data_IF_580994758805
#
_entry.id   IF_580994758805
#
_cell.length_a   1.000
_cell.length_b   1.000
_cell.length_c   1.000
_cell.angle_alpha   90.00
_cell.angle_beta   90.00
_cell.angle_gamma   90.00
#
_symmetry.space_group_name_H-M   'P 1'
#
loop_
_entity.id
_entity.type
_entity.pdbx_description
1 polymer ?
#
# COMPACT_ATOMS: atom_id res chain seq x y z
N UNK A 1 -26.46 -1.60 -37.94
CA UNK A 1 -25.37 -2.24 -37.37
C UNK A 1 -24.23 -1.18 -36.68
N UNK A 2 -24.04 -1.10 -35.30
CA UNK A 2 -23.02 0.02 -35.59
C UNK A 2 -21.34 -0.62 -35.87
N UNK A 3 -21.16 0.27 -36.66
CA UNK A 3 -19.28 0.28 -37.50
C UNK A 3 -18.61 0.23 -35.72
N UNK A 4 -17.82 -0.56 -35.70
CA UNK A 4 -17.10 -0.75 -34.80
C UNK A 4 -16.06 -1.09 -35.55
N UNK A 5 -14.43 0.03 -35.16
CA UNK A 5 -13.39 -0.57 -35.65
C UNK A 5 -12.38 -1.84 -35.12
N UNK A 6 -11.70 -2.47 -35.52
CA UNK A 6 -10.69 -4.11 -35.17
C UNK A 6 -10.53 -3.34 -33.99
N UNK A 7 -10.47 -3.85 -32.97
CA UNK A 7 -9.49 -3.87 -31.18
C UNK A 7 -10.91 -2.81 -30.68
N UNK A 8 -11.94 -2.64 -31.50
CA UNK A 8 -12.97 -1.44 -30.65
C UNK A 8 -14.16 -2.83 -30.15
N UNK A 9 -14.30 -2.27 -28.51
CA UNK A 9 -15.72 -3.19 -27.96
C UNK A 9 -16.42 -2.48 -27.67
N UNK A 10 -17.79 -2.30 -27.63
CA UNK A 10 -18.81 -1.58 -27.03
C UNK A 10 -19.65 -2.32 -25.77
N UNK A 11 -19.46 -1.69 -24.89
CA UNK A 11 -19.70 -2.47 -23.83
C UNK A 11 -21.11 -1.68 -23.27
N UNK A 12 -22.41 -2.26 -23.44
CA UNK A 12 -23.47 -1.16 -22.10
C UNK A 12 -23.16 -1.58 -20.59
N UNK A 13 -23.58 -0.53 -20.29
CA UNK A 13 -23.39 -0.01 -18.56
C UNK A 13 -24.63 -0.38 -18.27
N UNK A 14 -24.46 -1.29 -17.11
CA UNK A 14 -25.65 -1.48 -15.75
C UNK A 14 -25.16 -1.26 -14.78
N UNK A 15 -25.46 0.13 -14.24
CA UNK A 15 -25.10 0.37 -12.98
C UNK A 15 -26.56 0.73 -12.28
N UNK A 16 -26.24 -0.04 -11.01
CA UNK A 16 -27.26 0.57 -9.97
C UNK A 16 -27.23 1.83 -9.76
N UNK A 17 -28.59 2.53 -9.93
CA UNK A 17 -28.39 4.05 -9.56
C UNK A 17 -28.18 4.10 -7.83
N UNK A 18 -27.39 4.78 -7.56
CA UNK A 18 -26.64 5.35 -5.69
C UNK A 18 -27.07 6.75 -5.77
N UNK A 19 -28.50 6.59 -4.74
CA UNK A 19 -29.01 7.48 -4.18
C UNK A 19 -28.45 8.22 -2.89
N UNK A 20 -26.89 7.42 -2.50
CA UNK A 20 -26.44 7.67 -1.44
C UNK A 20 -25.25 7.14 -1.75
N UNK A 21 -23.99 7.00 -1.11
CA UNK A 21 -22.65 6.09 -1.13
C UNK A 21 -22.18 6.20 -2.59
N UNK A 22 -22.53 6.91 -3.33
CA UNK A 22 -21.46 6.65 -4.23
C UNK A 22 -20.16 7.55 -4.79
N UNK A 23 -19.04 6.80 -5.20
CA UNK A 23 -17.86 7.42 -5.07
C UNK A 23 -18.42 8.62 -6.17
N UNK A 24 -18.29 9.85 -5.90
CA UNK A 24 -18.67 11.27 -6.52
C UNK A 24 -17.05 11.73 -7.06
N UNK A 25 -16.39 11.29 -7.95
CA UNK A 25 -14.88 12.15 -8.35
C UNK A 25 -15.44 11.83 -10.02
N UNK A 26 -14.66 13.61 -10.32
CA UNK A 26 -14.38 13.34 -11.88
C UNK A 26 -13.50 12.72 -12.43
N UNK A 27 -13.96 12.08 -13.94
CA UNK A 27 -13.48 11.22 -14.45
C UNK A 27 -12.00 11.38 -14.58
N UNK A 28 -11.18 13.17 -15.14
CA UNK A 28 -10.07 13.80 -15.18
C UNK A 28 -9.77 12.94 -13.88
N UNK A 29 -9.70 13.20 -12.86
CA UNK A 29 -8.94 13.02 -11.77
C UNK A 29 -8.58 12.03 -11.41
N UNK A 30 -9.83 10.71 -11.07
CA UNK A 30 -8.97 9.01 -11.14
C UNK A 30 -8.24 9.01 -12.35
N UNK A 31 -8.17 9.02 -13.52
CA UNK A 31 -7.81 8.78 -14.66
C UNK A 31 -6.55 9.39 -14.66
N UNK A 32 -6.45 10.76 -14.02
CA UNK A 32 -4.85 10.94 -13.76
C UNK A 32 -4.19 10.55 -12.68
N UNK A 33 -4.41 9.82 -11.75
CA UNK A 33 -4.32 9.20 -10.47
C UNK A 33 -3.67 8.27 -10.96
N UNK A 34 -4.46 7.10 -11.78
CA UNK A 34 -4.31 5.74 -12.44
C UNK A 34 -2.94 5.82 -14.17
N UNK A 35 -2.78 7.29 -14.35
CA UNK A 35 -1.49 7.34 -14.85
C UNK A 35 -0.44 7.76 -13.61
N UNK A 36 -0.49 7.69 -12.70
CA UNK A 36 0.67 8.27 -11.81
C UNK A 36 1.03 7.40 -10.65
N UNK A 37 -0.51 6.17 -10.76
CA UNK A 37 -0.16 5.38 -9.63
C UNK A 37 -0.64 3.63 -10.55
N UNK A 38 0.37 2.00 -9.75
CA UNK A 38 -0.03 1.37 -9.98
C UNK A 38 -1.39 0.81 -9.53
N UNK A 39 -1.81 -0.02 -9.40
CA UNK A 39 -3.24 -0.37 -9.06
C UNK A 39 -3.78 -0.64 -7.22
N UNK A 40 -2.36 -0.94 -6.43
CA UNK A 40 -2.89 -0.92 -5.17
C UNK A 40 -2.78 0.69 -4.76
N UNK A 41 -2.38 1.86 -5.73
CA UNK A 41 -1.83 3.10 -4.81
C UNK A 41 -3.27 3.80 -5.31
N UNK A 42 -3.74 3.61 -6.65
CA UNK A 42 -5.00 3.68 -7.68
C UNK A 42 -6.28 2.94 -6.24
N UNK A 43 -6.25 1.98 -6.01
CA UNK A 43 -7.07 1.46 -5.17
C UNK A 43 -7.23 2.64 -3.85
N UNK A 44 -6.36 2.50 -3.38
CA UNK A 44 -5.54 3.67 -1.72
C UNK A 44 -6.77 5.08 -1.98
N UNK A 45 -6.12 5.25 -3.21
CA UNK A 45 -7.02 6.96 -3.89
C UNK A 45 -8.43 6.97 -3.89
N UNK A 46 -8.74 5.56 -4.81
CA UNK A 46 -10.09 5.97 -4.69
C UNK A 46 -10.88 5.07 -3.25
N UNK A 47 -10.22 5.09 -2.64
CA UNK A 47 -10.78 4.32 -1.04
C UNK A 47 -10.70 5.92 -0.29
N UNK A 48 -10.07 6.74 -0.85
CA UNK A 48 -10.07 8.24 -0.06
C UNK A 48 -10.89 9.44 -0.69
N UNK A 49 -11.11 8.42 -2.05
CA UNK A 49 -12.03 9.87 -3.01
C UNK A 49 -13.28 9.52 -2.85
N UNK A 50 -13.99 8.15 -2.12
CA UNK A 50 -15.36 7.50 -2.06
C UNK A 50 -15.74 8.51 -1.24
N UNK A 51 -14.93 9.28 0.04
CA UNK A 51 -15.59 10.04 1.37
C UNK A 51 -16.25 11.09 0.82
N UNK A 52 -16.90 11.92 1.39
CA UNK A 52 -17.66 13.26 1.47
C UNK A 52 -16.36 14.41 1.71
N UNK A 53 -16.56 15.56 0.98
CA UNK A 53 -15.88 16.42 1.30
C UNK A 53 -15.84 17.26 2.51
N UNK A 54 -14.86 17.22 3.36
CA UNK A 54 -14.29 17.45 4.38
C UNK A 54 -14.47 16.70 5.77
N UNK A 55 -14.93 15.56 5.24
CA UNK A 55 -14.87 14.45 6.47
C UNK A 55 -13.14 13.88 6.50
N UNK A 56 -12.99 13.89 8.02
CA UNK A 56 -12.32 13.09 8.61
C UNK A 56 -12.15 11.58 9.61
N UNK A 57 -11.37 10.90 8.80
CA UNK A 57 -11.12 9.35 8.98
C UNK A 57 -10.06 9.20 9.12
N UNK A 58 -10.04 8.58 10.40
CA UNK A 58 -8.83 7.74 11.10
C UNK A 58 -8.72 6.17 9.98
N UNK A 59 -7.54 6.79 9.36
CA UNK A 59 -7.45 5.58 8.36
C UNK A 59 -6.02 4.65 8.97
N UNK A 60 -6.75 3.41 8.83
CA UNK A 60 -5.42 2.37 9.36
C UNK A 60 -5.65 1.35 8.60
N UNK A 61 -4.31 0.20 8.52
CA UNK A 61 -4.12 -0.48 7.51
C UNK A 61 -5.13 -1.85 7.43
N UNK A 62 -5.64 -2.40 8.80
CA UNK A 62 -6.68 -2.46 8.91
C UNK A 62 -8.07 -2.57 8.28
N UNK A 63 -8.54 -1.18 8.65
CA UNK A 63 -9.82 -1.24 7.54
C UNK A 63 -9.04 -0.99 5.94
N UNK A 64 -8.45 -0.54 5.62
CA UNK A 64 -7.89 -1.36 4.19
C UNK A 64 -8.23 -2.37 3.52
N UNK A 65 -7.49 -2.88 4.62
CA UNK A 65 -7.59 -4.56 4.17
C UNK A 65 -8.58 -4.75 4.06
N UNK A 66 -10.05 -4.25 4.93
CA UNK A 66 -11.13 -5.15 4.90
C UNK A 66 -11.90 -4.08 3.92
N UNK A 67 -11.86 -2.85 3.63
CA UNK A 67 -12.44 -2.63 2.18
C UNK A 67 -11.91 -3.26 0.99
N UNK A 68 -10.49 -3.43 0.34
CA UNK A 68 -9.86 -3.31 -0.56
C UNK A 68 -8.74 -5.02 -0.73
N UNK A 69 -9.19 -5.30 0.60
CA UNK A 69 -8.05 -6.58 0.56
C UNK A 69 -6.35 -6.29 0.67
N UNK A 70 -6.00 -5.32 0.67
CA UNK A 70 -4.56 -4.97 0.55
C UNK A 70 -3.97 -5.53 1.77
N UNK A 71 -2.54 -5.85 2.00
CA UNK A 71 -1.39 -6.20 3.01
C UNK A 71 -1.01 -4.97 3.96
N UNK A 72 -0.89 -5.27 5.07
CA UNK A 72 -0.54 -3.69 5.70
C UNK A 72 1.09 -3.32 5.33
N UNK A 73 1.58 -3.88 4.94
CA UNK A 73 3.23 -3.44 4.48
C UNK A 73 2.77 -3.32 2.97
N UNK A 74 2.15 -3.71 2.09
CA UNK A 74 1.53 -2.81 1.08
C UNK A 74 0.89 -1.76 0.92
N UNK A 75 -0.12 -1.32 2.05
CA UNK A 75 -0.73 -0.26 2.29
C UNK A 75 0.45 0.88 2.68
N UNK A 76 1.49 0.50 3.71
CA UNK A 76 2.52 1.75 4.09
C UNK A 76 3.34 2.10 2.96
N UNK A 77 3.67 1.34 1.66
CA UNK A 77 4.33 1.67 1.06
C UNK A 77 3.70 2.61 -0.17
N UNK A 78 2.47 2.15 -0.50
CA UNK A 78 1.72 2.88 -0.75
C UNK A 78 1.07 4.52 -0.99
N UNK A 79 0.78 4.34 0.83
CA UNK A 79 0.67 5.68 1.14
C UNK A 79 1.40 6.93 0.90
N UNK A 80 3.09 5.68 1.57
CA UNK A 80 4.17 7.12 0.92
C UNK A 80 3.88 7.57 -0.57
N UNK A 81 3.65 6.87 -1.45
CA UNK A 81 3.83 7.28 -2.99
C UNK A 81 2.84 7.91 -3.26
N UNK A 82 1.48 7.82 -2.56
CA UNK A 82 0.49 9.27 -2.79
C UNK A 82 1.33 10.58 -1.77
N UNK A 83 1.78 10.74 -0.84
CA UNK A 83 2.51 11.58 -0.04
C UNK A 83 3.71 11.64 -0.95
N UNK A 84 4.10 11.49 -1.89
CA UNK A 84 5.41 11.65 -2.70
C UNK A 84 5.20 12.31 -3.58
N UNK A 85 3.82 12.02 -4.47
CA UNK A 85 3.09 12.64 -5.55
C UNK A 85 2.28 13.81 -5.31
N UNK A 86 1.84 14.25 -4.06
CA UNK A 86 1.23 15.06 -3.64
C UNK A 86 -0.09 15.03 -3.22
N UNK A 87 -0.86 13.76 -3.49
CA UNK A 87 -2.27 13.41 -3.02
C UNK A 87 -2.27 13.57 -1.61
N UNK A 88 -1.66 13.47 -0.72
CA UNK A 88 -1.64 13.50 0.70
C UNK A 88 -0.69 14.24 1.11
N UNK A 89 -1.18 15.46 1.73
CA UNK A 89 -0.29 16.49 2.53
C UNK A 89 -0.11 16.13 3.90
N UNK A 90 1.13 16.58 4.44
CA UNK A 90 1.33 16.49 5.68
C UNK A 90 0.46 18.00 6.03
N UNK A 91 -0.24 17.80 7.20
CA UNK A 91 -0.39 19.18 7.85
C UNK A 91 0.55 19.23 9.38
N UNK A 92 1.62 19.83 9.22
CA UNK A 92 2.33 20.86 10.50
C UNK A 92 3.37 19.14 10.84
N UNK A 93 3.51 18.58 11.79
CA UNK A 93 4.17 17.86 12.27
C UNK A 93 3.20 16.96 12.83
N UNK A 94 2.78 16.16 12.59
CA UNK A 94 2.28 14.89 13.30
C UNK A 94 1.62 14.04 11.92
N UNK A 95 0.86 13.31 12.17
CA UNK A 95 0.47 11.94 11.70
C UNK A 95 -1.28 12.06 11.21
N UNK A 96 -1.14 13.75 10.97
CA UNK A 96 -2.68 14.12 10.13
C UNK A 96 -2.19 14.49 8.68
N UNK A 97 -2.80 14.17 7.74
CA UNK A 97 -2.64 14.42 6.62
C UNK A 97 -4.17 14.90 5.34
N UNK A 98 -4.09 15.66 4.61
CA UNK A 98 -5.15 16.07 3.80
C UNK A 98 -4.97 15.73 2.65
N UNK A 99 -5.61 14.71 2.02
CA UNK A 99 -6.26 14.32 0.85
C UNK A 99 -6.45 15.00 -0.34
N UNK A 100 -6.23 14.80 -1.72
CA UNK A 100 -6.30 15.67 -2.82
C UNK A 100 -6.61 14.96 -3.67
N UNK A 101 -7.46 15.08 -4.55
CA UNK A 101 -8.28 14.12 -5.59
C UNK A 101 -6.91 14.84 -7.20
N UNK A 102 -6.45 16.29 -6.89
CA UNK A 102 -5.44 16.44 -8.12
C UNK A 102 -3.82 16.82 -7.04
N UNK A 103 -2.75 16.31 -7.47
CA UNK A 103 -1.31 16.37 -7.10
C UNK A 103 -1.15 17.88 -6.27
N UNK A 104 -1.30 18.20 -4.98
CA UNK A 104 -0.62 19.42 -4.30
C UNK A 104 1.13 19.43 -4.72
N UNK A 105 1.54 19.92 -5.80
CA UNK A 105 2.67 20.12 -6.31
C UNK A 105 3.63 20.98 -5.16
N UNK A 106 2.54 21.85 -5.09
CA UNK A 106 3.72 23.73 -4.69
C UNK A 106 4.14 23.46 -3.16
N UNK A 107 3.32 22.56 -2.46
CA UNK A 107 4.16 22.80 -1.45
C UNK A 107 5.10 21.88 -0.38
N UNK A 108 5.78 21.04 -1.57
CA UNK A 108 7.10 20.60 -1.05
C UNK A 108 8.58 21.48 -0.93
N UNK A 109 8.07 22.98 -1.78
CA UNK A 109 9.37 23.93 -2.04
C UNK A 109 9.36 24.96 -1.16
N UNK A 110 8.53 24.83 -0.12
CA UNK A 110 8.64 25.76 0.79
C UNK A 110 9.21 25.09 2.22
N UNK A 111 9.67 23.34 2.28
CA UNK A 111 10.25 23.28 3.76
C UNK A 111 11.36 22.38 2.84
N UNK A 112 12.21 23.28 2.87
CA UNK A 112 13.89 23.51 2.76
C UNK A 112 14.30 23.24 3.58
N UNK A 113 14.66 21.96 4.29
CA UNK A 113 15.80 21.41 5.14
C UNK A 113 15.81 19.87 5.44
N UNK A 114 14.59 19.17 4.51
CA UNK A 114 15.26 17.96 4.58
C UNK A 114 16.18 17.37 3.38
N UNK A 115 16.90 16.25 3.39
CA UNK A 115 17.89 15.83 2.25
C UNK A 115 17.05 14.80 1.00
N UNK A 116 17.14 15.97 0.21
CA UNK A 116 16.67 14.98 -1.51
C UNK A 116 17.19 14.27 -1.63
N UNK A 117 17.21 12.98 -1.56
CA UNK A 117 18.41 11.90 -2.24
C UNK A 117 18.34 10.89 -1.28
N UNK A 118 17.64 9.41 -1.14
CA UNK A 118 17.94 8.78 -0.68
C UNK A 118 18.86 7.51 -1.89
N UNK A 119 19.62 7.85 -2.14
CA UNK A 119 20.74 7.40 -2.99
C UNK A 119 21.10 5.93 -2.92
N UNK A 120 20.66 4.71 -3.03
CA UNK A 120 20.85 3.66 -2.91
C UNK A 120 22.37 3.03 -3.50
N UNK A 121 22.98 3.74 -4.63
CA UNK A 121 24.14 2.89 -4.85
C UNK A 121 25.41 3.82 -4.66
N UNK A 122 25.65 4.39 -3.06
CA UNK A 122 26.77 5.00 -2.79
C UNK A 122 27.44 3.86 -2.27
N UNK A 123 26.79 3.08 -1.52
CA UNK A 123 27.59 1.66 -0.69
C UNK A 123 27.96 0.69 -0.94
N UNK A 124 28.16 0.17 -2.45
CA UNK A 124 29.08 -1.14 -3.21
C UNK A 124 30.39 -0.95 -3.30
N UNK A 125 31.09 0.11 -3.65
CA UNK A 125 32.58 0.29 -3.57
C UNK A 125 33.46 1.42 -2.60
N UNK A 126 33.76 0.20 -1.75
CA UNK A 126 34.94 0.16 -1.01
C UNK A 126 35.22 -0.45 0.39
N UNK A 127 35.58 -1.89 -0.11
CA UNK A 127 36.60 -2.05 1.00
C UNK A 127 37.27 -3.82 0.89
N UNK A 128 38.17 -4.04 0.27
CA UNK A 128 39.13 -4.90 0.39
C UNK A 128 40.12 -3.90 0.61
N UNK A 129 40.78 -4.18 1.98
CA UNK A 129 41.34 -5.47 2.84
C UNK A 129 42.35 -4.56 3.86
N UNK A 130 42.68 -5.72 4.93
CA UNK A 130 43.69 -5.81 5.93
C UNK A 130 43.35 -4.84 7.40
N UNK A 131 42.58 -5.43 8.76
CA UNK A 131 43.36 -6.57 9.49
C UNK A 131 44.80 -5.41 9.91
N UNK A 132 45.00 -5.40 11.59
CA UNK A 132 44.96 -5.79 12.80
C UNK A 132 44.80 -5.52 14.28
N UNK A 133 44.51 -5.23 15.41
CA UNK A 133 44.72 -5.77 17.10
C UNK A 133 43.79 -4.06 17.55
N UNK A 134 43.12 -4.41 18.19
CA UNK A 134 43.28 -4.57 20.02
C UNK A 134 41.66 -4.93 20.49
N UNK A 135 41.53 -5.43 21.52
CA UNK A 135 40.29 -5.13 22.23
C UNK A 135 40.72 -5.08 24.00
N UNK A 136 40.00 -4.27 25.12
CA UNK A 136 38.44 -4.61 25.42
C UNK A 136 37.79 -3.45 25.36
N UNK A 137 36.65 -3.13 25.56
CA UNK A 137 35.61 -4.21 27.02
C UNK A 137 33.87 -3.34 26.70
N UNK A 138 33.46 -4.09 26.87
CA UNK A 138 32.07 -4.13 27.25
C UNK A 138 30.85 -3.15 26.88
N UNK A 139 30.29 -2.85 25.77
CA UNK A 139 28.86 -2.67 25.61
C UNK A 139 27.98 -4.35 25.35
N UNK A 140 26.92 -4.70 26.29
CA UNK A 140 26.39 -5.90 25.91
C UNK A 140 25.19 -5.85 25.28
N UNK A 141 24.58 -5.85 24.12
CA UNK A 141 22.96 -5.87 23.44
C UNK A 141 22.85 -7.42 23.40
N UNK A 142 21.80 -7.76 24.28
CA UNK A 142 21.87 -9.07 24.38
C UNK A 142 20.55 -9.34 23.25
N UNK A 143 20.25 -10.13 22.11
CA UNK A 143 19.13 -10.03 21.69
C UNK A 143 19.01 -12.03 20.70
N UNK A 144 18.79 -12.37 22.43
CA UNK A 144 18.37 -13.74 22.00
C UNK A 144 17.26 -13.89 21.43
N UNK A 145 17.76 -15.06 20.29
CA UNK A 145 17.11 -15.50 19.27
C UNK A 145 16.08 -16.93 19.75
N UNK A 146 14.64 -16.64 19.57
CA UNK A 146 13.99 -17.73 19.83
C UNK A 146 13.24 -18.16 18.73
N UNK A 147 14.13 -19.60 18.24
CA UNK A 147 14.00 -20.50 16.86
C UNK A 147 12.39 -21.15 17.47
N UNK A 148 11.37 -20.92 16.84
CA UNK A 148 10.01 -21.75 16.57
C UNK A 148 10.61 -22.46 15.34
N UNK A 149 10.80 -23.95 15.86
CA UNK A 149 11.18 -25.11 15.03
C UNK A 149 10.42 -26.18 14.26
N UNK A 150 9.00 -25.91 13.52
CA UNK A 150 8.53 -26.49 12.61
C UNK A 150 9.15 -27.35 11.84
N UNK A 151 8.97 -28.64 12.62
CA UNK A 151 9.28 -29.96 11.71
C UNK A 151 8.52 -31.18 11.97
N UNK A 152 7.47 -31.34 11.31
CA UNK A 152 7.14 -32.02 11.10
C UNK A 152 6.40 -32.54 9.56
N UNK A 153 6.89 -33.87 9.15
CA UNK A 153 7.03 -34.42 7.52
C UNK A 153 5.82 -35.49 7.53
N UNK A 154 5.07 -35.21 6.57
CA UNK A 154 4.41 -36.79 5.91
C UNK A 154 3.00 -36.81 6.21
N UNK A 155 2.45 -37.11 4.67
CA UNK A 155 1.00 -37.66 4.46
C UNK A 155 1.30 -39.07 5.03
N UNK A 156 -0.16 -39.58 5.22
CA UNK A 156 -0.59 -41.21 5.41
C UNK A 156 -1.44 -41.17 4.77
N UNK A 157 -2.16 -41.98 4.12
CA UNK A 157 -3.75 -41.51 3.36
C UNK A 157 -4.81 -42.42 3.91
N UNK A 158 -5.73 -42.40 4.28
CA UNK A 158 -7.31 -42.91 4.46
C UNK A 158 -7.64 -43.90 5.58
N UNK A 159 -9.09 -44.14 5.38
CA UNK A 159 -10.32 -44.02 5.00
C UNK A 159 -11.45 -43.47 5.50
N UNK A 160 -12.11 -43.02 5.13
CA UNK A 160 -13.84 -43.05 5.74
C UNK A 160 -14.75 -43.99 6.99
N UNK A 161 -15.48 -43.06 7.17
CA UNK A 161 -16.27 -43.93 8.49
C UNK A 161 -17.78 -44.27 7.95
N UNK A 162 -17.80 -45.20 7.79
CA UNK A 162 -19.45 -45.87 7.18
C UNK A 162 -20.47 -45.97 8.26
N UNK A 163 -21.72 -45.19 7.43
CA UNK A 163 -23.13 -45.24 7.98
C UNK A 163 -23.36 -46.19 8.60
N UNK A 164 -23.85 -46.61 10.21
CA UNK A 164 -24.89 -47.29 10.84
C UNK A 164 -25.68 -46.76 11.49
N UNK A 165 -26.78 -47.17 11.45
CA UNK A 165 -28.44 -46.97 11.93
C UNK A 165 -28.03 -47.63 12.75
N UNK A 166 -28.86 -46.85 14.17
CA UNK A 166 -29.60 -48.19 15.28
C UNK A 166 -30.74 -47.93 15.70
N UNK A 167 -31.59 -49.05 15.78
CA UNK A 167 -33.19 -48.97 15.23
C UNK A 167 -33.86 -48.18 16.79
#
# INVERSE_FOLDING_TARGET
>A
MPNTVPNQRVVAIHREHASSDFLGIKNEHWQAAARDFGAHALMLYLYLASNRDGYTLALSPAAIRQAVGMAASTYRDQFLKLVDKGYLVQRGSGNTYDFYETPQRETRLRNENTPVGLDFTAAVQKQAQAVQKEAPEDIEININNTNIKNKGVEKQVSPTPSNQFYF
#
